data_IF_443778422633
#
_entry.id   IF_443778422633
#
_cell.length_a   1.000
_cell.length_b   1.000
_cell.length_c   1.000
_cell.angle_alpha   90.00
_cell.angle_beta   90.00
_cell.angle_gamma   90.00
#
_symmetry.space_group_name_H-M   'P 1'
#
loop_
_entity.id
_entity.type
_entity.pdbx_description
1 polymer ?
#
# COMPACT_ATOMS: atom_id res chain seq x y z
N UNK A 1 -24.45 -60.56 17.15
CA UNK A 1 -24.79 -59.16 16.36
C UNK A 1 -23.64 -59.54 15.37
N UNK A 2 -23.85 -59.67 13.93
CA UNK A 2 -22.97 -59.57 13.20
C UNK A 2 -22.49 -57.99 12.42
N UNK A 3 -21.42 -57.70 13.03
CA UNK A 3 -20.54 -56.48 12.44
C UNK A 3 -20.84 -56.38 10.65
N UNK A 4 -21.87 -55.54 10.70
CA UNK A 4 -21.87 -54.47 9.04
C UNK A 4 -21.31 -54.10 8.85
N UNK A 5 -19.91 -53.49 9.41
CA UNK A 5 -19.33 -52.60 8.90
C UNK A 5 -18.35 -52.85 7.30
N UNK A 6 -18.10 -51.60 6.20
CA UNK A 6 -17.56 -52.10 5.10
C UNK A 6 -16.73 -50.58 5.31
N UNK A 7 -15.08 -50.78 4.87
CA UNK A 7 -14.50 -49.82 4.69
C UNK A 7 -14.53 -48.95 3.42
N UNK A 8 -14.88 -47.76 3.19
CA UNK A 8 -15.26 -47.09 1.68
C UNK A 8 -13.44 -46.63 1.48
N UNK A 9 -13.22 -47.21 0.45
CA UNK A 9 -11.68 -47.01 0.15
C UNK A 9 -11.89 -45.66 -1.17
N UNK A 10 -11.72 -44.52 -0.66
CA UNK A 10 -11.93 -43.30 -1.51
C UNK A 10 -10.62 -42.88 -2.46
N UNK A 11 -9.67 -43.82 -2.63
CA UNK A 11 -8.46 -43.72 -3.15
C UNK A 11 -9.01 -44.45 -5.14
N UNK A 12 -9.74 -43.96 -5.59
CA UNK A 12 -9.81 -44.13 -7.04
C UNK A 12 -9.04 -43.10 -8.20
N UNK A 13 -9.15 -43.64 -9.14
CA UNK A 13 -8.04 -42.62 -10.16
C UNK A 13 -9.43 -41.59 -10.79
N UNK A 14 -10.65 -41.36 -10.47
CA UNK A 14 -11.38 -40.68 -10.93
C UNK A 14 -11.58 -39.72 -9.62
N UNK A 15 -11.52 -40.00 -8.37
CA UNK A 15 -11.34 -39.02 -7.28
C UNK A 15 -10.59 -38.38 -7.28
N UNK A 16 -9.34 -39.08 -7.44
CA UNK A 16 -7.69 -38.65 -7.75
C UNK A 16 -7.55 -37.45 -8.48
N UNK A 17 -7.92 -38.06 -9.75
CA UNK A 17 -8.12 -36.90 -11.11
C UNK A 17 -9.06 -35.68 -10.59
N UNK A 18 -10.58 -35.77 -10.30
CA UNK A 18 -11.09 -34.58 -9.50
C UNK A 18 -10.14 -34.07 -8.74
N UNK A 19 -9.47 -34.31 -7.68
CA UNK A 19 -8.85 -33.45 -6.88
C UNK A 19 -7.59 -32.96 -7.19
N UNK A 20 -6.67 -33.48 -8.32
CA UNK A 20 -5.48 -32.81 -8.71
C UNK A 20 -6.60 -31.40 -9.44
N UNK A 21 -7.32 -31.84 -10.37
CA UNK A 21 -7.87 -30.48 -11.47
C UNK A 21 -8.31 -29.43 -10.64
N UNK A 22 -8.73 -29.97 -9.09
CA UNK A 22 -9.46 -29.09 -8.09
C UNK A 22 -8.19 -28.24 -7.74
N UNK A 23 -7.22 -29.02 -7.13
CA UNK A 23 -5.71 -28.23 -6.66
C UNK A 23 -5.02 -27.76 -7.53
N UNK A 24 -5.03 -28.09 -8.95
CA UNK A 24 -4.52 -26.89 -10.26
C UNK A 24 -5.37 -25.85 -10.47
N UNK A 25 -6.74 -25.69 -10.13
CA UNK A 25 -7.58 -24.41 -10.14
C UNK A 25 -7.47 -23.49 -9.13
N UNK A 26 -6.96 -24.20 -7.75
CA UNK A 26 -6.62 -23.26 -6.70
C UNK A 26 -5.32 -22.92 -6.64
N UNK A 27 -4.40 -23.68 -7.37
CA UNK A 27 -2.53 -22.54 -7.82
C UNK A 27 -2.66 -21.55 -8.54
N UNK A 28 -3.96 -21.38 -8.91
CA UNK A 28 -3.46 -19.91 -9.74
C UNK A 28 -4.23 -18.60 -9.27
N UNK A 29 -3.90 -17.90 -7.66
CA UNK A 29 -4.67 -17.16 -6.99
C UNK A 29 -4.26 -15.68 -8.03
N UNK A 30 -3.60 -15.25 -9.00
CA UNK A 30 -3.36 -14.20 -10.18
C UNK A 30 -4.68 -13.35 -9.46
N UNK A 31 -5.35 -13.80 -10.02
CA UNK A 31 -6.46 -12.68 -10.71
C UNK A 31 -6.78 -12.19 -9.48
N UNK A 32 -7.33 -12.99 -8.27
CA UNK A 32 -7.38 -12.31 -7.06
C UNK A 32 -6.40 -11.59 -6.18
N UNK A 33 -5.65 -11.94 -6.65
CA UNK A 33 -4.24 -10.69 -5.98
C UNK A 33 -4.26 -9.64 -7.07
N UNK A 34 -4.55 -9.64 -8.75
CA UNK A 34 -4.43 -8.14 -9.05
C UNK A 34 -6.40 -7.50 -8.57
N UNK A 35 -6.99 -8.17 -8.20
CA UNK A 35 -7.97 -7.56 -8.11
C UNK A 35 -8.01 -6.77 -6.11
N UNK A 36 -7.03 -7.48 -5.74
CA UNK A 36 -6.88 -7.07 -4.11
C UNK A 36 -5.77 -5.98 -4.02
N UNK A 37 -5.01 -5.53 -5.31
CA UNK A 37 -3.53 -4.75 -5.70
C UNK A 37 -4.59 -3.74 -5.95
N UNK A 38 -5.40 -3.54 -7.13
CA UNK A 38 -5.96 -2.95 -7.39
C UNK A 38 -6.87 -1.82 -6.17
N UNK A 39 -7.61 -2.78 -5.27
CA UNK A 39 -7.96 -2.12 -4.31
C UNK A 39 -7.24 -1.45 -3.08
N UNK A 40 -6.23 -2.15 -3.17
CA UNK A 40 -4.57 -1.54 -1.77
C UNK A 40 -4.08 -0.40 -2.96
N UNK A 41 -3.99 -0.04 -3.97
CA UNK A 41 -4.14 1.25 -4.41
C UNK A 41 -4.77 2.49 -4.16
N UNK A 42 -5.90 2.33 -4.48
CA UNK A 42 -6.99 2.99 -4.26
C UNK A 42 -7.06 3.20 -2.21
N UNK A 43 -6.78 2.49 -1.51
CA UNK A 43 -6.46 2.83 -0.27
C UNK A 43 -5.63 3.08 0.04
N UNK A 44 -4.34 3.22 -0.45
CA UNK A 44 -3.42 4.20 -0.42
C UNK A 44 -3.06 5.09 -0.88
N UNK A 45 -3.96 5.52 -1.83
CA UNK A 45 -4.26 7.03 -2.33
C UNK A 45 -4.97 7.79 -1.01
N UNK A 46 -5.99 7.18 -0.36
CA UNK A 46 -6.46 7.73 0.58
C UNK A 46 -5.96 8.00 1.60
N UNK A 47 -5.03 6.96 2.15
CA UNK A 47 -3.90 7.16 3.24
C UNK A 47 -3.51 8.93 2.96
N UNK A 48 -2.62 9.43 1.48
CA UNK A 48 -2.40 10.90 0.93
C UNK A 48 -3.11 11.64 1.16
N UNK A 49 -4.53 11.41 1.40
CA UNK A 49 -5.92 12.33 1.02
C UNK A 49 -6.39 12.77 2.67
N UNK A 50 -6.39 11.78 3.48
CA UNK A 50 -6.63 12.09 4.80
C UNK A 50 -5.37 12.58 5.93
N UNK A 51 -4.14 11.98 5.37
CA UNK A 51 -2.80 12.69 5.79
C UNK A 51 -2.82 11.35 7.09
N UNK A 52 -3.04 10.19 6.98
CA UNK A 52 -2.77 9.23 7.75
C UNK A 52 -2.46 7.91 7.54
N UNK A 53 -2.08 6.48 8.31
CA UNK A 53 -1.83 5.63 7.89
C UNK A 53 -3.14 4.44 8.02
N UNK A 54 -2.82 3.54 7.75
CA UNK A 54 -3.68 2.55 7.30
C UNK A 54 -4.18 1.98 8.95
N UNK A 55 -4.01 2.46 9.87
CA UNK A 55 -4.65 2.66 11.21
C UNK A 55 -5.42 3.22 11.97
N UNK A 56 -5.68 4.92 10.83
CA UNK A 56 -6.41 5.78 10.92
C UNK A 56 -5.15 6.59 11.77
N UNK A 57 -4.64 6.31 11.97
CA UNK A 57 -3.21 7.43 13.02
C UNK A 57 -3.01 8.45 12.11
N UNK A 58 -3.48 9.86 12.18
CA UNK A 58 -2.31 10.73 11.54
C UNK A 58 -1.55 10.99 11.93
N UNK A 59 -0.84 11.60 10.16
CA UNK A 59 1.14 10.96 9.90
C UNK A 59 1.51 12.46 10.83
N UNK A 60 2.99 12.52 11.02
CA UNK A 60 3.31 13.65 12.32
C UNK A 60 3.11 14.65 10.62
N UNK A 61 3.03 15.78 11.28
CA UNK A 61 3.01 17.38 10.61
C UNK A 61 4.65 17.56 10.12
N UNK A 62 5.06 18.34 9.00
CA UNK A 62 5.92 18.57 8.54
C UNK A 62 6.78 19.99 9.20
N UNK A 63 8.18 19.53 9.84
CA UNK A 63 8.86 20.44 10.20
C UNK A 63 9.00 21.48 10.08
N UNK A 64 8.88 22.98 10.84
CA UNK A 64 9.10 24.08 10.24
C UNK A 64 9.76 24.58 8.86
N UNK A 65 10.79 23.79 8.73
CA UNK A 65 12.12 24.00 7.70
C UNK A 65 11.64 23.88 6.64
N UNK A 66 10.88 22.45 6.46
CA UNK A 66 10.22 21.79 5.62
C UNK A 66 9.01 22.54 4.50
N UNK A 67 7.93 23.26 5.93
CA UNK A 67 6.71 24.29 5.36
C UNK A 67 7.48 25.16 4.87
N UNK A 68 8.94 26.08 5.02
CA UNK A 68 9.20 27.01 5.11
C UNK A 68 9.83 27.05 3.35
N UNK A 69 10.50 25.91 3.00
CA UNK A 69 11.39 25.20 1.86
C UNK A 69 10.49 25.23 0.76
N UNK A 70 9.45 24.43 1.13
CA UNK A 70 7.92 24.50 0.61
C UNK A 70 7.37 26.03 0.02
N UNK A 71 7.37 26.92 0.71
CA UNK A 71 6.55 27.96 0.20
C UNK A 71 7.71 28.78 -0.82
N UNK A 72 9.07 28.52 -0.29
CA UNK A 72 10.35 29.39 -1.43
C UNK A 72 9.82 28.75 -2.20
N UNK A 73 10.50 27.36 -2.53
CA UNK A 73 9.95 26.62 -3.35
C UNK A 73 9.25 27.09 -4.81
N UNK A 74 7.94 27.43 -4.25
CA UNK A 74 6.95 27.59 -4.69
C UNK A 74 6.64 29.09 -5.56
N UNK A 75 7.99 30.22 -5.06
CA UNK A 75 8.49 31.32 -6.02
C UNK A 75 8.30 32.85 -5.42
N UNK A 76 8.67 33.71 -6.03
CA UNK A 76 8.88 35.18 -5.23
C UNK A 76 6.87 35.86 -5.17
N UNK A 77 6.41 35.24 -5.74
CA UNK A 77 5.10 35.45 -5.52
C UNK A 77 4.41 35.33 -3.95
N UNK A 78 4.93 33.93 -3.59
CA UNK A 78 4.75 34.03 -2.54
C UNK A 78 4.95 34.65 -0.86
N UNK A 79 5.94 35.78 -1.67
CA UNK A 79 6.45 36.55 -0.86
C UNK A 79 5.96 38.10 -0.98
N UNK A 80 6.03 39.07 0.32
CA UNK A 80 5.90 40.72 -0.34
C UNK A 80 7.38 41.38 -0.76
N UNK A 81 7.77 42.55 -1.16
CA UNK A 81 8.45 42.85 -1.03
C UNK A 81 9.72 43.27 0.07
N UNK A 82 9.21 43.15 1.18
CA UNK A 82 9.98 43.15 2.24
C UNK A 82 10.19 41.55 2.94
N UNK A 83 9.72 40.95 2.24
CA UNK A 83 10.26 39.59 2.58
C UNK A 83 9.13 38.59 3.35
N UNK A 84 7.82 39.25 4.04
CA UNK A 84 7.07 38.48 4.65
C UNK A 84 5.90 37.85 4.10
N UNK A 85 5.02 36.62 3.73
CA UNK A 85 4.24 35.83 3.34
C UNK A 85 3.20 37.04 2.69
N UNK A 86 2.64 36.85 1.28
CA UNK A 86 1.91 37.59 0.87
C UNK A 86 0.87 36.73 1.02
N UNK A 87 -0.39 36.78 0.44
CA UNK A 87 -1.56 36.21 1.36
C UNK A 87 -2.14 35.11 0.08
N UNK A 88 -0.95 34.90 -0.87
CA UNK A 88 -0.74 33.88 -1.55
C UNK A 88 -0.13 32.65 -1.01
N UNK A 89 1.54 33.49 -0.40
CA UNK A 89 1.86 32.52 0.30
C UNK A 89 1.54 32.24 1.50
N UNK A 90 0.72 32.55 1.99
CA UNK A 90 -0.05 32.21 3.59
C UNK A 90 -0.78 31.35 2.98
N UNK A 91 -1.84 30.92 2.28
CA UNK A 91 -2.98 30.03 1.23
C UNK A 91 -1.99 28.74 0.75
N UNK A 92 -1.01 28.89 0.47
CA UNK A 92 0.31 27.88 0.12
C UNK A 92 0.77 27.18 1.19
N UNK A 93 1.04 27.60 2.44
CA UNK A 93 1.69 27.30 3.40
C UNK A 93 0.67 26.38 3.95
N UNK A 94 -0.80 26.80 4.24
CA UNK A 94 -1.85 26.34 4.68
C UNK A 94 -2.71 25.12 3.99
N UNK A 95 -1.85 24.89 2.88
CA UNK A 95 -2.35 24.12 1.67
C UNK A 95 -1.28 23.26 2.09
N UNK A 96 -0.40 22.86 2.48
CA UNK A 96 0.36 22.15 2.50
C UNK A 96 0.41 20.68 2.72
N UNK A 97 0.46 19.29 1.99
CA UNK A 97 -0.17 18.36 2.52
C UNK A 97 1.41 17.87 2.60
N UNK A 98 1.15 16.64 3.70
CA UNK A 98 2.57 15.94 4.02
C UNK A 98 2.42 14.94 2.67
N UNK A 99 3.60 14.80 2.97
CA UNK A 99 4.43 13.89 1.34
C UNK A 99 3.67 14.23 0.32
N UNK A 100 2.87 14.81 0.03
CA UNK A 100 2.87 15.89 -1.38
C UNK A 100 3.46 17.07 -1.67
N UNK A 101 4.73 17.16 -2.32
CA UNK A 101 5.45 18.24 -3.06
C UNK A 101 4.28 18.67 -3.82
N UNK A 102 4.89 20.36 -4.43
CA UNK A 102 3.92 20.95 -5.87
C UNK A 102 3.56 19.86 -6.97
N UNK A 103 4.18 18.50 -7.14
CA UNK A 103 4.34 17.79 -8.36
C UNK A 103 3.31 16.76 -7.58
N UNK A 104 3.10 16.26 -6.42
CA UNK A 104 2.56 15.45 -5.77
C UNK A 104 3.24 13.92 -5.90
N UNK A 105 4.68 13.67 -6.38
CA UNK A 105 4.68 12.60 -7.47
C UNK A 105 4.94 11.06 -6.59
N UNK A 106 5.23 11.38 -5.22
CA UNK A 106 5.17 10.48 -3.94
C UNK A 106 3.70 9.48 -4.36
N UNK A 107 2.54 10.25 -4.49
CA UNK A 107 1.52 10.31 -4.45
C UNK A 107 1.12 9.64 -5.81
N UNK A 108 1.56 9.74 -6.84
CA UNK A 108 1.50 9.29 -8.27
C UNK A 108 1.97 7.89 -8.44
N UNK A 109 3.16 7.67 -7.92
CA UNK A 109 3.84 6.80 -8.25
C UNK A 109 4.26 5.76 -6.35
N UNK A 110 3.18 6.15 -5.57
CA UNK A 110 3.48 5.01 -4.77
C UNK A 110 3.04 3.59 -4.40
N UNK A 111 2.81 3.23 -5.44
CA UNK A 111 1.92 1.80 -6.31
C UNK A 111 2.56 1.35 -7.54
N UNK A 112 3.20 0.27 -7.70
CA UNK A 112 3.33 -0.48 -8.80
C UNK A 112 3.20 -2.25 -8.17
N UNK A 113 2.06 -3.04 -9.09
CA UNK A 113 2.09 -4.35 -8.53
C UNK A 113 2.00 -5.17 -9.40
N UNK A 114 2.59 -6.53 -9.19
CA UNK A 114 2.86 -7.29 -9.92
C UNK A 114 2.71 -8.83 -9.37
N UNK A 115 1.90 -9.75 -9.61
CA UNK A 115 1.44 -11.02 -9.27
C UNK A 115 1.45 -12.01 -9.93
N UNK A 116 2.28 -12.93 -9.10
CA UNK A 116 2.52 -14.53 -9.99
C UNK A 116 1.28 -15.33 -9.61
N UNK A 117 1.26 -16.78 -9.88
CA UNK A 117 -0.05 -17.41 -9.07
C UNK A 117 -0.19 -18.07 -7.89
N UNK A 118 0.65 -17.45 -6.95
CA UNK A 118 0.91 -17.58 -5.00
C UNK A 118 1.72 -16.55 -4.78
N UNK A 119 1.97 -14.91 -5.64
CA UNK A 119 2.53 -14.24 -4.34
C UNK A 119 2.18 -12.46 -4.96
N UNK A 120 2.32 -12.08 -4.14
CA UNK A 120 1.71 -10.02 -5.00
C UNK A 120 2.98 -9.20 -4.53
N UNK A 121 3.34 -8.58 -5.54
CA UNK A 121 4.84 -7.99 -5.32
C UNK A 121 3.75 -6.28 -4.84
N UNK A 122 4.08 -5.21 -4.23
CA UNK A 122 3.20 -4.11 -4.05
C UNK A 122 4.23 -3.02 -3.67
N UNK A 123 4.11 -2.18 -3.99
CA UNK A 123 5.15 -0.92 -3.78
C UNK A 123 5.59 0.15 -5.02
N UNK A 124 6.21 1.09 -4.29
CA UNK A 124 7.07 2.45 -5.11
C UNK A 124 8.16 1.62 -5.85
N UNK A 125 8.31 1.32 -6.86
CA UNK A 125 9.02 0.98 -7.75
C UNK A 125 9.46 1.23 -9.17
N UNK A 126 10.00 1.48 -10.03
CA UNK A 126 10.44 1.74 -11.15
C UNK A 126 10.42 3.57 -10.99
N UNK A 127 10.26 3.88 -10.45
CA UNK A 127 10.31 5.51 -10.46
C UNK A 127 11.04 6.02 -10.15
N UNK A 128 11.79 5.62 -9.31
CA UNK A 128 13.47 6.65 -8.79
C UNK A 128 13.22 7.46 -7.68
N UNK A 129 12.14 7.04 -7.01
CA UNK A 129 11.72 7.33 -5.51
C UNK A 129 11.84 6.37 -4.47
N UNK A 130 12.38 5.34 -4.76
CA UNK A 130 12.60 3.70 -3.88
C UNK A 130 13.11 4.40 -2.78
N UNK A 131 14.16 5.09 -2.41
CA UNK A 131 14.94 5.36 -1.53
C UNK A 131 14.14 6.62 -0.78
N UNK A 132 13.56 6.99 -0.99
CA UNK A 132 12.64 8.16 -0.63
C UNK A 132 11.28 7.78 -0.23
N UNK A 133 10.52 6.72 -0.75
CA UNK A 133 9.65 6.07 -0.89
C UNK A 133 9.22 4.73 0.97
N UNK A 134 10.48 4.53 0.49
CA UNK A 134 11.14 3.73 1.97
C UNK A 134 11.49 4.71 3.24
N UNK A 135 12.06 5.56 2.88
CA UNK A 135 11.82 6.28 4.00
C UNK A 135 11.00 6.84 4.56
N UNK A 136 10.24 7.32 3.67
CA UNK A 136 8.58 7.65 4.45
C UNK A 136 8.10 6.53 4.96
N UNK A 137 7.94 5.49 4.26
CA UNK A 137 6.85 4.28 4.43
C UNK A 137 7.40 4.20 6.53
N UNK A 138 8.93 3.89 6.26
CA UNK A 138 9.64 3.32 7.64
C UNK A 138 9.65 4.05 8.71
N UNK A 139 10.16 5.62 8.24
CA UNK A 139 11.47 6.33 9.05
C UNK A 139 12.39 5.79 9.12
N UNK A 140 13.51 6.87 9.21
CA UNK A 140 14.67 6.84 9.37
C UNK A 140 15.65 7.69 9.66
N UNK A 141 16.80 7.77 9.62
CA UNK A 141 17.93 9.26 9.14
C UNK A 141 18.05 9.30 7.97
N UNK A 142 17.98 10.74 7.32
CA UNK A 142 18.06 11.67 5.82
C UNK A 142 18.76 12.08 6.20
N UNK A 143 18.62 13.02 4.83
CA UNK A 143 19.46 14.65 4.53
C UNK A 143 21.12 14.25 4.74
N UNK A 144 21.76 15.26 4.53
CA UNK A 144 23.49 15.01 4.02
C UNK A 144 23.75 14.19 5.45
N UNK A 145 24.76 13.80 5.26
CA UNK A 145 25.25 12.43 6.00
C UNK A 145 24.37 11.75 7.25
N UNK A 146 23.09 11.82 6.66
CA UNK A 146 22.24 11.32 7.93
C UNK A 146 22.03 11.91 9.28
N UNK A 147 21.70 13.56 8.93
CA UNK A 147 22.07 13.93 10.60
C UNK A 147 20.79 14.44 10.82
N UNK A 148 19.35 13.87 10.15
CA UNK A 148 18.07 13.87 10.63
C UNK A 148 17.24 13.23 10.41
N UNK A 149 16.74 12.77 11.68
CA UNK A 149 15.83 12.04 11.44
C UNK A 149 14.56 12.06 11.06
N UNK A 150 14.21 11.60 10.22
CA UNK A 150 12.48 11.44 9.54
C UNK A 150 11.59 10.64 10.38
N UNK A 151 10.12 10.95 10.46
CA UNK A 151 9.02 10.26 11.42
C UNK A 151 8.81 9.35 10.27
N UNK A 152 7.97 7.90 10.56
CA UNK A 152 7.29 6.97 9.70
C UNK A 152 5.93 7.86 8.64
N UNK A 153 5.48 7.63 8.00
CA UNK A 153 4.66 7.94 7.20
C UNK A 153 3.38 6.90 6.62
N UNK A 154 3.33 5.69 6.93
CA UNK A 154 3.08 4.64 6.76
C UNK A 154 1.89 5.33 5.69
N UNK A 155 2.15 4.65 4.19
CA UNK A 155 0.88 4.75 3.24
C UNK A 155 1.02 3.52 2.86
N UNK A 156 1.96 2.55 2.54
CA UNK A 156 1.83 1.04 1.94
C UNK A 156 1.09 0.33 3.52
N UNK A 157 0.51 -0.92 3.37
CA UNK A 157 -0.29 -1.94 3.78
C UNK A 157 0.72 -2.60 4.50
N UNK A 158 1.91 -2.47 5.05
CA UNK A 158 2.70 -3.51 5.41
C UNK A 158 3.49 -2.74 6.16
N UNK A 159 3.72 -3.54 7.65
CA UNK A 159 4.45 -2.93 8.28
C UNK A 159 6.33 -3.48 8.04
N UNK A 160 7.41 -3.14 8.08
CA UNK A 160 9.02 -3.12 8.45
C UNK A 160 9.25 -4.46 8.17
N UNK A 161 8.24 -5.87 8.84
CA UNK A 161 8.17 -6.65 8.88
C UNK A 161 7.91 -7.87 7.90
N UNK A 162 7.16 -7.20 7.26
CA UNK A 162 6.33 -8.23 6.04
C UNK A 162 4.88 -8.14 6.51
N UNK A 163 4.40 -7.67 7.67
CA UNK A 163 2.92 -8.07 8.01
C UNK A 163 2.20 -6.91 7.36
N UNK A 164 0.58 -7.60 7.14
CA UNK A 164 -0.31 -6.56 6.53
C UNK A 164 -0.86 -5.84 7.61
N UNK A 165 -1.67 -4.63 7.38
CA UNK A 165 -2.39 -3.98 8.20
C UNK A 165 -3.65 -4.27 8.35
N UNK A 166 -4.68 -4.85 9.36
CA UNK A 166 -5.86 -5.47 9.38
C UNK A 166 -6.92 -5.62 8.39
N UNK A 167 -7.14 -4.27 8.43
CA UNK A 167 -7.93 -4.03 7.14
C UNK A 167 -7.82 -4.95 5.71
N UNK A 168 -6.40 -4.89 5.31
CA UNK A 168 -5.65 -4.86 4.27
C UNK A 168 -5.47 -6.31 4.26
N UNK A 169 -5.32 -7.53 5.38
CA UNK A 169 -5.28 -8.56 5.35
C UNK A 169 -6.59 -8.89 5.53
N UNK A 170 -8.18 -8.47 5.58
CA UNK A 170 -9.06 -8.59 6.30
C UNK A 170 -9.66 -8.44 4.62
N UNK A 171 -9.44 -7.72 3.89
CA UNK A 171 -9.73 -7.60 2.55
C UNK A 171 -9.37 -8.76 1.55
N UNK A 172 -7.65 -9.03 1.49
CA UNK A 172 -7.12 -10.04 1.59
C UNK A 172 -7.98 -11.49 1.25
N UNK A 173 -8.13 -11.59 2.31
CA UNK A 173 -9.19 -12.86 2.88
C UNK A 173 -10.47 -13.23 2.33
N UNK A 174 -10.93 -12.17 1.79
CA UNK A 174 -12.40 -11.82 0.96
C UNK A 174 -12.16 -12.14 -0.17
N UNK A 175 -11.00 -11.23 -0.63
CA UNK A 175 -11.29 -11.25 -2.31
C UNK A 175 -10.58 -12.71 -2.16
N UNK A 176 -10.06 -13.53 -1.81
CA UNK A 176 -9.34 -15.00 -2.07
C UNK A 176 -10.49 -15.90 -1.75
N UNK A 177 -11.26 -15.60 -1.43
CA UNK A 177 -12.35 -16.91 -0.39
C UNK A 177 -13.87 -16.37 -1.81
N UNK A 178 -14.14 -15.48 -2.28
CA UNK A 178 -14.73 -14.95 -3.42
C UNK A 178 -14.83 -15.73 -4.41
N UNK A 179 -12.95 -15.48 -4.36
CA UNK A 179 -12.18 -16.20 -5.79
C UNK A 179 -12.40 -17.49 -5.98
N UNK A 180 -12.31 -18.41 -4.86
CA UNK A 180 -12.07 -19.32 -4.29
C UNK A 180 -13.41 -20.21 -4.73
N UNK A 181 -14.92 -19.77 -4.07
CA UNK A 181 -15.81 -19.85 -4.09
C UNK A 181 -16.25 -20.12 -5.64
N UNK A 182 -15.91 -18.76 -6.75
CA UNK A 182 -15.81 -18.79 -7.51
C UNK A 182 -15.96 -20.08 -9.05
N UNK A 183 -14.61 -20.52 -8.21
CA UNK A 183 -14.02 -21.74 -9.03
C UNK A 183 -14.75 -22.36 -8.68
N UNK A 184 -15.24 -22.45 -7.46
CA UNK A 184 -15.91 -23.93 -7.09
C UNK A 184 -17.05 -24.22 -7.51
N UNK A 185 -17.81 -23.30 -7.75
CA UNK A 185 -19.62 -22.62 -7.94
C UNK A 185 -19.96 -23.18 -9.68
N UNK A 186 -18.60 -23.99 -10.02
CA UNK A 186 -19.09 -23.99 -12.07
C UNK A 186 -18.56 -25.29 -11.86
#
# INVERSE_FOLDING_TARGET
>A
MSDNTFEINVISNTIQTALDTLLARGQNLRPALLDWAEWAKGETDERFTEQADWHGTPWEPNAPDTLANYVQAGGAKNFKKDGSLSKRGQTVLVAKKILQGHTGNLRQYAFSYEASADSLTFGPWGNGLDAYAAIQQFGGQAGRGLSVYLPARSYLPVDATGQLAPAAEAELRAVLGEYLNRLWSR
#
